data_IF_127675707779
#
_entry.id   IF_127675707779
#
_cell.length_a   1.000
_cell.length_b   1.000
_cell.length_c   1.000
_cell.angle_alpha   90.00
_cell.angle_beta   90.00
_cell.angle_gamma   90.00
#
_symmetry.space_group_name_H-M   'P 1'
#
loop_
_entity.id
_entity.type
_entity.pdbx_description
1 polymer ?
#
# COMPACT_ATOMS: atom_id res chain seq x y z
N UNK A 1 -6.08 -3.05 -39.14
CA UNK A 1 -4.70 -2.18 -38.95
C UNK A 1 -5.17 -2.55 -36.67
N UNK A 2 -4.28 -3.75 -36.59
CA UNK A 2 -4.40 -4.50 -35.11
C UNK A 2 -3.92 -3.53 -34.74
N UNK A 3 -4.18 -2.45 -33.30
CA UNK A 3 -3.95 -1.46 -32.66
C UNK A 3 -2.94 -2.27 -31.79
N UNK A 4 -1.23 -1.54 -32.00
CA UNK A 4 -0.55 -2.26 -31.23
C UNK A 4 -0.44 -2.16 -29.71
N UNK A 5 -1.17 -1.83 -29.25
CA UNK A 5 -1.87 -1.42 -27.89
C UNK A 5 -2.34 -2.59 -27.13
N UNK A 6 -3.58 -3.15 -27.67
CA UNK A 6 -4.30 -4.17 -27.72
C UNK A 6 -3.49 -5.68 -27.80
N UNK A 7 -2.22 -5.36 -28.75
CA UNK A 7 -1.58 -6.59 -29.00
C UNK A 7 -0.59 -6.53 -27.32
N UNK A 8 -0.33 -5.71 -26.50
CA UNK A 8 0.50 -5.96 -25.55
C UNK A 8 0.05 -6.82 -24.43
N UNK A 9 0.72 -7.66 -23.65
CA UNK A 9 0.35 -8.18 -22.77
C UNK A 9 0.74 -7.63 -21.75
N UNK A 10 -0.26 -6.67 -21.70
CA UNK A 10 0.04 -5.66 -20.43
C UNK A 10 -0.11 -6.50 -18.49
N UNK A 11 -0.39 -7.54 -18.56
CA UNK A 11 -0.10 -8.50 -17.33
C UNK A 11 1.22 -8.53 -17.35
N UNK A 12 1.93 -9.45 -18.09
CA UNK A 12 2.87 -9.75 -18.07
C UNK A 12 3.90 -8.41 -17.86
N UNK A 13 3.96 -7.22 -18.51
CA UNK A 13 4.78 -6.14 -18.17
C UNK A 13 4.58 -5.78 -17.12
N UNK A 14 3.70 -5.16 -16.24
CA UNK A 14 3.77 -4.94 -14.66
C UNK A 14 3.82 -6.19 -13.77
N UNK A 15 3.75 -7.08 -13.87
CA UNK A 15 4.74 -8.32 -13.92
C UNK A 15 6.12 -8.38 -13.05
N UNK A 16 6.85 -7.89 -14.03
CA UNK A 16 8.02 -7.93 -14.08
C UNK A 16 8.73 -6.59 -13.53
N UNK A 17 7.63 -5.21 -13.87
CA UNK A 17 8.60 -4.05 -13.67
C UNK A 17 8.90 -3.70 -11.88
N UNK A 18 10.35 -3.80 -11.85
CA UNK A 18 10.33 -3.44 -10.10
C UNK A 18 9.87 -2.03 -9.60
N UNK A 19 9.48 -1.78 -8.58
CA UNK A 19 8.51 -1.24 -7.40
C UNK A 19 7.07 -1.02 -8.08
N UNK A 20 6.66 -1.02 -9.13
CA UNK A 20 4.93 -1.70 -9.22
C UNK A 20 4.79 -2.34 -8.73
N UNK A 21 3.91 -2.17 -7.57
CA UNK A 21 2.93 -3.03 -6.72
C UNK A 21 1.70 -3.01 -7.70
N UNK A 22 1.29 -4.63 -7.86
CA UNK A 22 -0.02 -5.24 -8.30
C UNK A 22 -0.83 -5.75 -7.73
N UNK A 23 -1.94 -5.93 -7.31
CA UNK A 23 -3.44 -6.93 -6.58
C UNK A 23 -4.23 -6.24 -7.84
N UNK A 24 -5.00 -7.68 -7.54
CA UNK A 24 -6.79 -7.76 -7.68
C UNK A 24 -7.87 -8.41 -6.80
N UNK A 25 -8.33 -7.21 -6.38
CA UNK A 25 -9.37 -7.44 -4.84
C UNK A 25 -10.78 -7.72 -5.48
N UNK A 26 -11.47 -8.78 -4.35
CA UNK A 26 -13.11 -8.71 -4.89
C UNK A 26 -13.64 -7.71 -4.09
N UNK A 27 -14.99 -7.46 -4.40
CA UNK A 27 -15.71 -6.46 -3.37
C UNK A 27 -15.57 -6.90 -2.07
N UNK A 28 -15.03 -8.62 -1.80
CA UNK A 28 -15.08 -8.88 -0.61
C UNK A 28 -13.71 -8.76 0.45
N UNK A 29 -12.85 -8.17 -0.54
CA UNK A 29 -11.50 -7.93 0.21
C UNK A 29 -10.56 -9.52 -0.12
N UNK A 30 -11.42 -10.06 -0.83
CA UNK A 30 -10.35 -11.72 -1.41
C UNK A 30 -9.02 -11.13 -2.15
N UNK A 31 -7.99 -11.54 -2.03
CA UNK A 31 -7.25 -10.80 -3.03
C UNK A 31 -6.99 -12.28 -4.00
N UNK A 32 -7.16 -11.68 -5.27
CA UNK A 32 -7.36 -12.91 -6.07
C UNK A 32 -5.95 -13.35 -6.87
N UNK A 33 -5.25 -11.71 -7.08
CA UNK A 33 -3.35 -11.52 -7.51
C UNK A 33 -2.91 -10.59 -6.28
N UNK A 34 -1.28 -10.73 -6.66
CA UNK A 34 -0.86 -9.93 -5.81
C UNK A 34 0.78 -10.11 -6.20
N UNK A 35 1.42 -9.23 -7.44
CA UNK A 35 2.98 -9.70 -7.33
C UNK A 35 3.84 -9.20 -6.25
N UNK A 36 5.34 -9.55 -6.48
CA UNK A 36 6.32 -9.45 -5.56
C UNK A 36 6.17 -7.96 -4.68
N UNK A 37 6.14 -6.95 -5.92
CA UNK A 37 6.57 -5.55 -5.46
C UNK A 37 5.25 -5.56 -4.47
N UNK A 38 4.30 -5.52 -4.97
CA UNK A 38 3.14 -5.46 -3.78
C UNK A 38 3.09 -5.70 -2.18
N UNK A 39 3.54 -6.94 -2.30
CA UNK A 39 3.67 -6.96 -0.95
C UNK A 39 4.97 -6.63 -0.58
N UNK A 40 6.27 -6.32 -0.81
CA UNK A 40 7.14 -5.50 -0.92
C UNK A 40 6.69 -3.88 0.04
N UNK A 41 5.94 -3.07 -1.23
CA UNK A 41 5.61 -1.76 -0.99
C UNK A 41 4.47 -2.31 0.52
N UNK A 42 3.92 -3.03 1.10
CA UNK A 42 2.99 -2.83 2.01
C UNK A 42 3.86 -3.76 3.37
N UNK A 43 5.13 -3.93 2.98
CA UNK A 43 5.77 -5.11 4.07
C UNK A 43 5.21 -6.36 4.34
N UNK A 44 4.67 -7.17 3.53
CA UNK A 44 3.94 -8.07 3.80
C UNK A 44 4.98 -9.13 3.23
N UNK A 45 4.99 -10.09 4.12
CA UNK A 45 6.45 -10.90 3.68
C UNK A 45 6.03 -12.24 2.60
N UNK A 46 7.25 -12.84 1.61
CA UNK A 46 6.40 -13.21 0.70
C UNK A 46 6.27 -15.15 1.71
N UNK A 47 4.63 -15.67 0.76
CA UNK A 47 4.32 -17.27 2.03
C UNK A 47 5.65 -18.08 0.95
N UNK A 48 5.54 -18.98 1.53
CA UNK A 48 6.01 -20.27 0.87
C UNK A 48 4.88 -21.06 0.01
N UNK A 49 5.26 -21.23 -1.11
CA UNK A 49 4.36 -21.70 -2.22
C UNK A 49 3.92 -23.23 -2.17
N UNK A 50 4.78 -24.15 -0.68
CA UNK A 50 4.24 -25.23 -0.58
C UNK A 50 3.00 -25.38 -0.15
N UNK A 51 2.71 -24.47 1.03
CA UNK A 51 2.35 -24.37 2.38
C UNK A 51 0.67 -23.82 2.35
N UNK A 52 1.04 -22.76 0.83
CA UNK A 52 -0.71 -22.26 0.33
C UNK A 52 -1.93 -23.28 0.42
N UNK A 53 -2.86 -22.98 1.17
CA UNK A 53 -4.16 -23.27 0.58
C UNK A 53 -5.48 -22.72 0.34
N UNK A 54 -5.34 -21.32 0.69
CA UNK A 54 -6.46 -19.94 1.10
C UNK A 54 -5.80 -18.83 0.44
N UNK A 55 -7.08 -18.32 -0.26
CA UNK A 55 -6.86 -16.58 -0.68
C UNK A 55 -6.65 -16.24 0.24
N UNK A 56 -5.66 -15.06 0.60
CA UNK A 56 -5.76 -14.00 1.71
C UNK A 56 -6.58 -12.95 1.76
N UNK A 57 -7.24 -12.73 2.76
CA UNK A 57 -8.04 -11.26 2.74
C UNK A 57 -7.39 -10.20 3.16
N UNK A 58 -8.03 -9.31 2.69
CA UNK A 58 -7.52 -7.74 3.06
C UNK A 58 -7.26 -7.68 4.78
N UNK A 59 -8.41 -7.94 5.75
CA UNK A 59 -8.72 -8.58 6.76
C UNK A 59 -7.45 -9.50 7.53
N UNK A 60 -7.21 -10.52 6.90
CA UNK A 60 -6.25 -11.21 7.76
C UNK A 60 -5.50 -10.85 7.43
N UNK A 61 -4.59 -9.89 6.69
CA UNK A 61 -3.75 -9.18 6.55
C UNK A 61 -2.98 -8.05 7.35
N UNK A 62 -4.49 -7.12 7.09
CA UNK A 62 -3.85 -5.53 7.74
C UNK A 62 -4.84 -5.36 8.86
N UNK A 63 -4.44 -4.06 10.27
CA UNK A 63 -5.21 -3.78 10.86
C UNK A 63 -6.86 -3.31 10.21
N UNK A 64 -7.90 -3.94 11.09
CA UNK A 64 -9.43 -3.70 10.87
C UNK A 64 -9.88 -2.09 10.19
N UNK A 65 -9.34 -1.31 10.86
CA UNK A 65 -9.77 0.13 10.23
C UNK A 65 -8.99 0.33 8.84
N UNK A 66 -7.61 -0.20 8.91
CA UNK A 66 -6.87 0.24 8.12
C UNK A 66 -7.54 -0.43 6.76
N UNK A 67 -7.88 -2.10 6.69
CA UNK A 67 -8.75 -2.78 5.55
C UNK A 67 -10.13 -2.25 5.55
N UNK A 68 -10.80 -1.15 6.52
CA UNK A 68 -11.97 -0.96 6.18
C UNK A 68 -12.34 0.00 5.42
N UNK A 69 -10.87 0.96 5.63
CA UNK A 69 -10.76 1.90 4.74
C UNK A 69 -10.75 1.56 3.38
N UNK A 70 -9.81 0.53 2.69
CA UNK A 70 -8.95 0.68 1.85
C UNK A 70 -10.60 -0.41 0.73
N UNK A 71 -11.43 -0.91 1.77
CA UNK A 71 -12.51 -1.51 1.16
C UNK A 71 -13.84 -0.41 0.39
N UNK A 72 -13.68 0.50 1.54
CA UNK A 72 -14.49 2.00 1.45
C UNK A 72 -13.75 2.56 -0.03
N UNK A 73 -12.90 2.32 -0.47
CA UNK A 73 -12.25 2.70 -1.56
C UNK A 73 -12.65 2.06 -2.41
N UNK A 74 -11.93 0.53 -2.60
CA UNK A 74 -12.82 -0.65 -3.32
C UNK A 74 -14.36 -0.55 -3.61
N UNK A 75 -15.14 -0.27 -2.58
CA UNK A 75 -16.45 -0.04 -3.06
C UNK A 75 -17.04 1.30 -3.71
N UNK A 76 -16.40 2.13 -4.11
CA UNK A 76 -16.30 3.82 -3.98
C UNK A 76 -16.09 3.60 -5.79
N UNK A 77 -14.69 2.79 -5.63
CA UNK A 77 -14.42 2.40 -7.05
C UNK A 77 -15.40 1.74 -8.09
N UNK A 78 -15.77 0.46 -7.47
CA UNK A 78 -16.69 -0.08 -8.20
C UNK A 78 -18.23 -0.28 -8.00
N UNK A 79 -18.62 0.98 -7.68
CA UNK A 79 -20.17 1.61 -7.52
C UNK A 79 -20.15 2.65 -8.68
N UNK A 80 -18.80 3.43 -8.55
CA UNK A 80 -19.08 4.61 -9.52
C UNK A 80 -18.48 4.57 -10.93
N UNK A 81 -17.88 2.99 -10.68
CA UNK A 81 -16.92 2.84 -12.53
C UNK A 81 -15.87 3.48 -12.82
N UNK A 82 -15.62 4.05 -11.70
CA UNK A 82 -14.37 5.54 -12.15
C UNK A 82 -12.81 4.72 -11.07
N UNK A 83 -11.57 5.65 -11.86
CA UNK A 83 -10.10 5.21 -10.93
C UNK A 83 -10.25 6.31 -9.48
N UNK A 84 -9.93 5.88 -8.82
CA UNK A 84 -9.83 6.52 -7.61
C UNK A 84 -8.10 6.46 -7.53
N UNK A 85 -7.45 7.37 -6.93
CA UNK A 85 -6.15 7.54 -6.74
C UNK A 85 -5.79 7.47 -5.04
N UNK A 86 -5.47 7.11 -4.10
CA UNK A 86 -5.31 6.79 -2.73
C UNK A 86 -3.59 7.75 -2.20
N UNK A 87 -3.42 8.09 -1.79
CA UNK A 87 -2.45 8.78 -0.99
C UNK A 87 -2.56 8.21 1.10
N UNK A 88 -0.85 7.21 0.61
CA UNK A 88 -1.44 6.98 2.11
C UNK A 88 0.63 6.73 2.25
N UNK A 89 0.89 6.28 3.83
CA UNK A 89 2.25 5.98 4.11
C UNK A 89 2.35 5.09 5.30
N UNK A 90 3.31 4.15 4.90
CA UNK A 90 3.17 2.93 4.90
C UNK A 90 5.20 2.76 5.66
N UNK A 91 5.13 2.34 6.93
CA UNK A 91 6.91 2.32 7.64
C UNK A 91 7.49 3.70 6.70
N UNK A 92 6.69 4.34 7.41
CA UNK A 92 6.90 6.40 6.91
C UNK A 92 7.48 6.44 5.65
N UNK A 93 6.57 5.46 4.77
CA UNK A 93 7.19 5.85 3.16
C UNK A 93 6.05 6.27 2.75
N UNK A 94 5.75 7.27 1.96
CA UNK A 94 4.73 7.53 1.09
C UNK A 94 4.61 6.36 -0.48
N UNK A 95 3.01 6.24 -0.15
CA UNK A 95 2.80 5.36 -1.29
C UNK A 95 1.67 5.83 -2.13
N UNK A 96 1.85 5.86 -3.31
CA UNK A 96 0.55 6.03 -4.28
C UNK A 96 -0.18 4.87 -4.82
N UNK A 97 -1.29 4.82 -4.34
CA UNK A 97 -2.12 3.45 -4.98
C UNK A 97 -3.39 3.87 -6.34
N UNK A 98 -3.20 3.58 -7.11
CA UNK A 98 -4.47 4.04 -8.26
C UNK A 98 -5.30 2.77 -8.59
N UNK A 99 -6.26 3.11 -8.14
CA UNK A 99 -7.46 1.36 -8.29
C UNK A 99 -8.46 1.71 -9.20
N UNK A 100 -8.62 0.99 -10.15
CA UNK A 100 -8.92 0.52 -11.46
C UNK A 100 -10.42 0.08 -10.91
N UNK A 101 -11.52 0.33 -11.36
CA UNK A 101 -12.56 -1.11 -11.76
C UNK A 101 -12.27 -2.08 -13.07
N UNK A 102 -12.25 -3.12 -12.86
CA UNK A 102 -11.84 -4.46 -13.73
C UNK A 102 -13.03 -5.66 -13.81
N UNK A 103 -13.15 -5.96 -15.05
CA UNK A 103 -13.94 -6.95 -14.90
C UNK A 103 -13.53 -8.08 -14.90
N UNK A 104 -14.49 -9.65 -15.29
CA UNK A 104 -13.51 -10.99 -15.03
C UNK A 104 -12.78 -11.05 -16.40
N UNK A 105 -12.38 -10.65 -17.27
CA UNK A 105 -11.62 -10.93 -18.67
C UNK A 105 -10.42 -9.99 -18.28
N UNK A 106 -10.20 -9.36 -17.45
CA UNK A 106 -8.72 -9.03 -16.77
C UNK A 106 -8.18 -9.77 -16.20
N UNK A 107 -9.23 -10.49 -14.96
CA UNK A 107 -8.83 -11.72 -14.10
C UNK A 107 -8.51 -12.49 -14.29
N UNK A 108 -9.05 -12.95 -15.71
CA UNK A 108 -8.32 -14.42 -16.07
C UNK A 108 -7.28 -14.27 -16.95
N UNK A 109 -6.98 -13.45 -17.92
CA UNK A 109 -5.74 -12.73 -17.96
C UNK A 109 -3.75 -13.24 -16.89
N UNK A 110 -4.73 -12.66 -16.01
CA UNK A 110 -3.77 -12.88 -14.56
C UNK A 110 -3.56 -14.09 -14.37
N UNK A 111 -4.65 -15.27 -14.10
CA UNK A 111 -5.47 -16.39 -13.98
C UNK A 111 -4.50 -17.34 -14.56
N UNK A 112 -4.38 -17.16 -15.71
CA UNK A 112 -3.85 -18.16 -16.98
C UNK A 112 -2.43 -17.71 -17.09
N UNK A 113 -1.68 -17.15 -16.22
CA UNK A 113 0.11 -17.01 -16.63
C UNK A 113 0.45 -17.57 -15.48
N UNK A 114 -0.24 -17.59 -14.70
CA UNK A 114 0.31 -18.55 -13.06
C UNK A 114 0.50 -20.38 -13.89
N UNK A 115 1.95 -20.91 -14.23
CA UNK A 115 1.87 -21.82 -14.75
C UNK A 115 1.52 -22.67 -13.01
N UNK A 116 0.43 -23.65 -13.37
CA UNK A 116 0.63 -24.78 -12.03
C UNK A 116 1.17 -25.51 -12.74
N UNK A 117 1.71 -26.28 -11.35
CA UNK A 117 2.52 -27.32 -11.46
C UNK A 117 1.88 -28.53 -12.29
N UNK A 118 2.54 -28.85 -12.77
CA UNK A 118 1.77 -30.10 -14.07
C UNK A 118 1.75 -31.05 -13.19
N UNK A 119 0.72 -31.86 -12.02
CA UNK A 119 0.52 -32.83 -11.36
C UNK A 119 0.12 -34.02 -12.60
N UNK A 120 1.21 -34.23 -13.35
CA UNK A 120 0.52 -35.48 -14.08
C UNK A 120 -0.37 -36.59 -13.63
N UNK A 121 -1.64 -36.98 -14.02
CA UNK A 121 -2.43 -38.15 -14.03
C UNK A 121 -3.70 -37.51 -14.45
N UNK A 122 -3.78 -38.48 -16.05
CA UNK A 122 -5.06 -38.67 -16.74
C UNK A 122 -6.10 -38.93 -15.89
N UNK A 123 -7.10 -37.74 -15.73
CA UNK A 123 -8.63 -38.15 -15.33
C UNK A 123 -9.74 -37.33 -16.28
N UNK A 124 -10.94 -37.92 -16.72
CA UNK A 124 -11.57 -37.18 -17.87
C UNK A 124 -12.60 -36.45 -17.06
N UNK A 125 -12.28 -35.40 -18.14
CA UNK A 125 -13.54 -34.12 -17.94
C UNK A 125 -14.57 -34.48 -17.59
N UNK A 126 -15.46 -33.90 -16.30
CA UNK A 126 -16.53 -33.90 -16.22
C UNK A 126 -17.31 -32.19 -16.90
N UNK A 127 -18.04 -32.68 -17.42
CA UNK A 127 -18.79 -31.12 -17.61
C UNK A 127 -19.61 -31.15 -17.03
N UNK A 128 -19.25 -29.90 -16.21
CA UNK A 128 -20.23 -29.10 -15.16
C UNK A 128 -20.40 -27.85 -16.35
N UNK A 129 -22.09 -27.80 -16.17
CA UNK A 129 -22.74 -26.91 -16.38
C UNK A 129 -22.46 -25.78 -16.23
N UNK A 130 -21.97 -24.96 -17.02
CA UNK A 130 -21.62 -23.15 -16.91
C UNK A 130 -23.17 -22.28 -17.15
N UNK A 131 -23.85 -22.62 -16.59
CA UNK A 131 -24.88 -21.42 -16.69
C UNK A 131 -23.74 -20.16 -16.84
N UNK A 132 -24.32 -19.63 -18.33
CA UNK A 132 -24.13 -18.50 -18.88
C UNK A 132 -25.16 -17.46 -18.35
N UNK A 133 -24.46 -16.11 -17.46
CA UNK A 133 -25.54 -14.88 -17.28
C UNK A 133 -25.61 -14.26 -18.71
N UNK A 134 -26.71 -13.91 -18.91
CA UNK A 134 -27.26 -13.33 -20.00
C UNK A 134 -25.97 -11.76 -20.01
N UNK A 135 -25.87 -11.55 -21.63
CA UNK A 135 -25.04 -10.48 -22.15
C UNK A 135 -25.55 -9.11 -21.88
N UNK A 136 -25.24 -8.19 -21.38
CA UNK A 136 -25.78 -6.78 -20.89
C UNK A 136 -25.17 -5.98 -19.97
N UNK A 137 -24.26 -6.05 -19.35
CA UNK A 137 -23.18 -5.25 -18.70
C UNK A 137 -21.57 -6.22 -18.24
N UNK A 138 -20.61 -5.36 -18.92
CA UNK A 138 -19.40 -6.39 -18.16
C UNK A 138 -19.10 -6.35 -16.83
N UNK A 139 -19.39 -7.23 -16.05
CA UNK A 139 -19.99 -6.06 -14.93
C UNK A 139 -18.60 -6.25 -14.02
N UNK A 140 -18.74 -4.87 -13.26
CA UNK A 140 -17.12 -4.67 -13.20
C UNK A 140 -16.78 -5.37 -11.40
N UNK A 141 -16.18 -6.24 -11.20
CA UNK A 141 -16.16 -7.16 -9.75
C UNK A 141 -14.98 -7.04 -8.80
N UNK A 142 -14.09 -6.87 -9.73
CA UNK A 142 -12.73 -6.21 -9.05
C UNK A 142 -12.18 -5.03 -9.33
N UNK A 143 -11.29 -4.64 -7.97
CA UNK A 143 -10.55 -3.32 -8.33
C UNK A 143 -8.94 -3.93 -8.47
N UNK A 144 -8.47 -3.40 -9.61
CA UNK A 144 -7.19 -3.45 -10.03
C UNK A 144 -5.98 -2.33 -9.30
N UNK A 145 -5.45 -2.73 -8.09
CA UNK A 145 -4.46 -1.94 -7.40
C UNK A 145 -3.11 -1.91 -8.19
N UNK A 146 -2.80 -0.25 -8.19
CA UNK A 146 -1.61 -0.31 -9.28
C UNK A 146 -0.12 0.79 -7.48
N UNK A 147 0.00 0.10 -6.75
CA UNK A 147 0.82 1.09 -5.96
C UNK A 147 2.32 1.49 -6.70
N UNK A 148 3.24 2.52 -6.18
CA UNK A 148 3.99 2.52 -6.14
C UNK A 148 4.67 3.63 -5.12
N UNK A 149 6.03 3.55 -4.84
CA UNK A 149 6.31 4.65 -3.75
C UNK A 149 6.09 6.07 -4.56
N UNK A 150 5.73 6.93 -4.36
CA UNK A 150 5.64 8.50 -4.90
C UNK A 150 6.95 9.02 -5.05
N UNK A 151 6.80 9.66 -6.05
CA UNK A 151 7.50 10.37 -7.03
C UNK A 151 7.46 11.98 -7.67
N UNK A 152 6.20 12.27 -7.09
CA UNK A 152 5.33 13.72 -7.91
C UNK A 152 4.42 13.81 -9.28
N UNK A 153 3.88 14.30 -8.88
CA UNK A 153 2.57 14.87 -9.92
C UNK A 153 1.31 14.25 -9.85
N UNK A 154 0.22 15.30 -9.42
CA UNK A 154 -1.18 15.02 -9.47
C UNK A 154 -1.45 15.12 -10.75
N UNK A 155 -1.77 14.32 -11.21
CA UNK A 155 -2.56 14.27 -12.61
C UNK A 155 -3.99 14.66 -12.35
N UNK A 156 -4.69 15.86 -12.66
CA UNK A 156 -5.90 16.09 -12.63
C UNK A 156 -7.14 15.74 -12.92
N UNK A 157 -6.80 14.04 -13.81
CA UNK A 157 -7.77 13.28 -14.38
C UNK A 157 -8.29 12.59 -13.44
N UNK A 158 -7.74 11.83 -12.08
CA UNK A 158 -8.24 11.07 -11.15
C UNK A 158 -8.38 11.82 -9.97
N UNK A 159 -9.19 11.50 -9.41
CA UNK A 159 -10.09 11.85 -8.26
C UNK A 159 -9.23 11.23 -7.15
N UNK A 160 -8.58 12.30 -5.85
CA UNK A 160 -7.77 11.87 -5.49
C UNK A 160 -8.11 12.05 -3.59
N UNK A 161 -7.92 10.42 -2.94
CA UNK A 161 -8.02 10.73 -1.60
C UNK A 161 -6.99 10.65 -0.97
N UNK A 162 -6.90 11.06 0.49
CA UNK A 162 -5.90 10.72 1.09
C UNK A 162 -6.24 9.78 2.42
N UNK A 163 -5.41 8.65 2.98
CA UNK A 163 -5.87 8.02 4.22
C UNK A 163 -5.54 8.77 5.44
N UNK A 164 -6.55 8.20 6.30
CA UNK A 164 -6.41 8.93 8.05
C UNK A 164 -5.21 8.53 8.52
N UNK A 165 -4.88 7.23 8.25
CA UNK A 165 -3.84 6.21 8.87
C UNK A 165 -2.55 6.36 8.28
N UNK A 166 -1.42 6.65 9.72
CA UNK A 166 0.06 6.23 9.04
C UNK A 166 0.69 5.22 9.97
N UNK A 167 1.03 4.76 8.83
CA UNK A 167 2.03 3.50 9.54
C UNK A 167 3.69 4.08 9.81
N UNK A 168 3.75 3.88 10.96
CA UNK A 168 5.18 4.88 10.95
C UNK A 168 6.51 4.22 11.03
N UNK A 169 6.16 2.49 11.44
CA UNK A 169 7.28 1.78 10.76
C UNK A 169 8.48 2.01 12.60
N UNK A 170 9.74 2.14 12.31
CA UNK A 170 10.32 2.33 13.43
C UNK A 170 9.99 3.23 13.94
N UNK A 171 10.03 4.43 13.52
CA UNK A 171 9.23 5.60 14.07
C UNK A 171 7.83 5.44 15.12
N UNK A 172 7.09 4.16 15.14
CA UNK A 172 6.23 4.30 15.91
C UNK A 172 6.28 4.33 17.75
N UNK A 173 7.64 3.98 18.17
CA UNK A 173 8.36 3.97 19.46
C UNK A 173 8.81 5.76 19.42
N UNK A 174 8.73 6.17 18.74
CA UNK A 174 8.65 7.92 19.19
C UNK A 174 7.01 8.45 19.62
N UNK A 175 7.30 9.10 20.87
CA UNK A 175 6.48 9.92 20.73
C UNK A 175 5.52 10.87 20.05
N UNK A 176 4.25 11.44 20.69
CA UNK A 176 3.67 12.65 19.46
C UNK A 176 4.36 14.22 19.53
N UNK A 177 5.13 14.51 20.65
CA UNK A 177 6.21 15.88 20.62
C UNK A 177 7.61 14.73 19.67
N UNK A 178 8.07 14.08 20.23
CA UNK A 178 9.39 13.17 19.56
C UNK A 178 9.46 13.46 17.89
N UNK A 179 8.09 12.85 17.78
CA UNK A 179 7.83 12.64 16.20
C UNK A 179 7.86 14.22 15.41
N UNK A 180 7.63 15.26 15.97
CA UNK A 180 7.41 16.59 16.10
C UNK A 180 8.62 17.19 16.09
N UNK A 181 9.60 16.83 16.99
CA UNK A 181 11.14 17.44 17.04
C UNK A 181 11.30 16.61 15.68
N UNK A 182 11.76 15.47 15.53
CA UNK A 182 12.22 14.66 14.38
C UNK A 182 12.28 15.37 13.06
N UNK A 183 10.53 15.37 12.77
CA UNK A 183 10.64 16.36 11.81
C UNK A 183 11.08 17.55 11.47
N UNK A 184 10.86 18.23 12.11
CA UNK A 184 11.48 19.51 11.63
C UNK A 184 12.92 19.64 12.01
N UNK A 185 13.71 19.23 12.86
CA UNK A 185 14.84 19.27 12.77
C UNK A 185 15.25 18.43 11.69
N UNK A 186 14.85 17.08 11.12
CA UNK A 186 15.53 16.42 9.69
C UNK A 186 15.31 17.49 8.47
N UNK A 187 13.91 18.45 8.53
CA UNK A 187 13.49 19.41 7.71
C UNK A 187 14.84 20.22 7.68
N UNK A 188 15.95 20.20 8.72
CA UNK A 188 17.29 21.39 8.76
C UNK A 188 16.73 22.46 9.29
N UNK A 189 15.51 22.55 10.32
CA UNK A 189 15.45 23.38 11.20
C UNK A 189 16.41 23.11 12.61
N UNK A 190 17.31 24.40 13.39
CA UNK A 190 18.10 24.12 14.48
C UNK A 190 17.49 24.22 15.45
N UNK A 191 17.41 23.17 16.60
CA UNK A 191 17.19 23.43 17.93
C UNK A 191 17.04 24.58 18.75
N UNK A 192 17.58 25.83 17.99
CA UNK A 192 16.49 27.41 19.19
C UNK A 192 15.71 27.35 17.88
N UNK A 193 15.89 26.93 16.49
CA UNK A 193 14.52 27.84 15.95
C UNK A 193 13.52 26.70 15.86
N UNK A 194 13.54 25.08 16.27
CA UNK A 194 12.57 24.43 16.56
C UNK A 194 11.97 24.64 18.46
N UNK A 195 12.80 24.82 18.93
CA UNK A 195 12.51 25.93 20.10
C UNK A 195 11.69 26.58 20.09
N UNK A 196 12.11 27.98 19.31
CA UNK A 196 10.93 29.16 18.75
C UNK A 196 9.23 28.75 18.50
N UNK A 197 9.37 27.59 17.54
CA UNK A 197 8.37 27.21 16.64
C UNK A 197 7.12 25.91 17.99
N UNK A 198 7.81 25.48 18.97
CA UNK A 198 7.07 24.90 19.35
C UNK A 198 7.15 25.43 20.86
N UNK A 199 7.10 26.73 20.75
CA UNK A 199 7.50 27.49 22.29
C UNK A 199 7.67 26.86 23.37
N UNK A 200 8.69 26.36 23.41
CA UNK A 200 9.71 25.68 24.16
C UNK A 200 10.73 26.14 24.66
N UNK A 201 12.10 25.72 25.54
CA UNK A 201 13.00 25.95 25.64
C UNK A 201 13.82 25.09 25.14
N UNK A 202 15.29 25.83 24.73
CA UNK A 202 16.08 25.03 23.86
C UNK A 202 16.57 23.66 24.54
N UNK A 203 16.77 23.84 25.66
CA UNK A 203 16.96 22.56 27.00
C UNK A 203 16.06 21.50 26.57
N UNK A 204 14.60 21.96 26.74
CA UNK A 204 13.82 20.83 26.31
C UNK A 204 14.01 20.58 25.02
N UNK A 205 14.38 20.72 24.10
CA UNK A 205 14.52 20.53 22.46
C UNK A 205 15.85 19.49 22.67
N UNK A 206 16.75 19.83 23.18
CA UNK A 206 18.14 19.24 23.18
C UNK A 206 17.43 17.56 24.03
N UNK A 207 16.57 17.63 24.80
CA UNK A 207 16.58 16.79 25.73
C UNK A 207 15.50 15.79 24.98
N UNK A 208 14.67 15.93 24.22
CA UNK A 208 13.68 15.42 23.33
C UNK A 208 14.86 14.53 21.92
N UNK A 209 15.70 15.78 21.70
CA UNK A 209 16.42 15.13 20.45
C UNK A 209 17.26 13.60 21.22
N UNK A 210 17.84 14.24 22.18
CA UNK A 210 18.74 12.93 22.88
C UNK A 210 18.09 11.61 23.14
N UNK A 211 16.63 11.70 23.49
CA UNK A 211 15.84 11.01 23.54
C UNK A 211 15.30 9.75 22.73
N UNK A 212 14.87 10.85 21.38
CA UNK A 212 15.09 10.27 19.84
C UNK A 212 16.09 9.62 19.37
N UNK A 213 17.29 10.12 19.51
CA UNK A 213 18.57 9.41 19.37
C UNK A 213 19.14 7.81 20.20
N UNK A 214 18.11 8.03 21.36
CA UNK A 214 18.59 6.84 21.93
C UNK A 214 17.13 5.81 21.56
N UNK A 215 16.26 6.28 21.56
CA UNK A 215 15.35 5.19 20.32
C UNK A 215 15.75 4.92 18.96
N UNK A 216 16.14 5.22 18.52
CA UNK A 216 16.21 5.12 16.86
C UNK A 216 17.37 4.51 16.85
N UNK A 217 18.29 4.68 17.42
CA UNK A 217 20.13 4.63 17.37
C UNK A 217 20.63 5.61 16.49
N UNK A 218 20.20 7.03 16.71
CA UNK A 218 20.25 8.04 15.65
C UNK A 218 21.82 8.79 17.28
N UNK A 219 22.81 9.30 16.26
CA UNK A 219 23.96 9.93 16.81
C UNK A 219 24.24 11.05 16.23
N UNK A 220 23.71 11.24 14.85
CA UNK A 220 24.09 12.90 14.69
C UNK A 220 22.50 13.04 14.15
N UNK A 221 22.46 14.75 13.85
CA UNK A 221 21.51 15.81 13.31
C UNK A 221 21.58 15.19 11.53
N UNK A 222 22.58 15.02 11.01
CA UNK A 222 22.74 14.27 9.70
C UNK A 222 21.81 12.82 9.48
N UNK A 223 21.91 12.32 10.69
CA UNK A 223 21.57 11.35 10.75
C UNK A 223 19.57 11.18 10.43
N UNK A 224 19.01 11.74 11.54
CA UNK A 224 17.97 12.17 11.42
C UNK A 224 17.73 13.35 10.52
N UNK A 225 18.47 13.88 9.49
CA UNK A 225 17.94 14.84 8.08
C UNK A 225 17.84 13.46 7.06
N UNK A 226 18.57 12.76 7.04
CA UNK A 226 18.63 11.49 6.17
C UNK A 226 17.91 10.39 6.08
N UNK A 227 16.87 10.13 7.71
CA UNK A 227 15.94 9.46 7.62
C UNK A 227 14.63 10.27 7.19
N UNK A 228 14.90 11.43 7.89
CA UNK A 228 13.36 12.48 7.31
C UNK A 228 13.64 12.06 5.89
N UNK A 229 14.71 12.80 4.98
CA UNK A 229 13.70 12.70 3.88
C UNK A 229 14.22 11.14 3.17
N UNK A 230 14.46 10.17 3.77
CA UNK A 230 14.23 9.01 2.89
C UNK A 230 12.70 8.07 3.45
N UNK A 231 11.81 8.62 4.58
CA UNK A 231 10.35 8.92 4.70
C UNK A 231 9.56 9.27 3.96
N UNK A 232 10.35 10.78 3.43
CA UNK A 232 9.25 11.39 3.46
C UNK A 232 8.28 12.26 3.91
N UNK A 233 8.40 12.22 5.69
CA UNK A 233 7.69 12.50 5.94
C UNK A 233 7.86 14.34 6.56
N UNK A 234 5.94 15.03 5.90
CA UNK A 234 6.47 16.44 6.68
C UNK A 234 5.32 16.68 7.77
N UNK A 235 5.15 17.88 8.17
CA UNK A 235 4.59 18.58 9.21
C UNK A 235 3.46 18.20 9.26
N UNK A 236 2.08 18.33 7.94
CA UNK A 236 1.53 18.11 8.02
C UNK A 236 1.03 16.37 8.36
N UNK A 237 1.90 15.35 8.34
CA UNK A 237 1.56 14.19 8.46
C UNK A 237 1.35 13.36 9.94
N UNK A 238 1.20 14.87 11.01
CA UNK A 238 1.33 15.01 12.22
C UNK A 238 -0.17 14.54 12.63
N UNK A 239 -1.26 15.03 12.38
CA UNK A 239 -2.84 14.13 12.03
C UNK A 239 -3.02 13.48 11.38
N UNK A 240 -2.68 12.77 11.07
CA UNK A 240 -2.88 11.19 10.54
C UNK A 240 -2.88 10.22 11.75
N UNK A 241 -3.99 9.68 11.88
CA UNK A 241 -3.83 8.96 12.81
C UNK A 241 -2.87 7.51 13.02
N UNK A 242 -2.02 7.33 14.03
CA UNK A 242 -1.33 6.23 13.95
C UNK A 242 -1.20 5.36 14.17
N UNK A 243 -1.24 4.19 13.61
CA UNK A 243 -1.31 2.55 13.45
C UNK A 243 -0.09 1.97 12.86
N UNK A 244 -0.54 0.32 13.54
CA UNK A 244 0.54 -0.38 12.80
C UNK A 244 -0.17 -0.75 11.54
N UNK A 245 0.01 -1.07 10.55
CA UNK A 245 -1.01 -1.11 9.35
C UNK A 245 -0.93 -2.67 9.27
N UNK A 246 0.21 -3.48 9.10
CA UNK A 246 -0.22 -5.04 9.22
C UNK A 246 -0.84 -5.71 10.38
N UNK A 247 -1.61 -6.72 10.52
CA UNK A 247 -2.26 -7.29 11.33
C UNK A 247 -1.37 -7.96 12.33
N UNK A 248 -1.60 -7.92 13.89
CA UNK A 248 -0.77 -8.75 14.55
C UNK A 248 -1.03 -10.50 14.45
N UNK A 249 0.01 -11.44 14.00
CA UNK A 249 -0.53 -12.45 13.83
C UNK A 249 -1.30 -13.37 15.23
N UNK A 250 -0.93 -12.77 16.39
CA UNK A 250 -1.53 -13.52 17.35
C UNK A 250 -3.24 -12.69 17.45
N UNK A 251 -3.87 -11.67 16.69
CA UNK A 251 -4.97 -11.55 17.00
C UNK A 251 -5.90 -12.24 16.14
N UNK A 252 -5.92 -13.22 15.94
CA UNK A 252 -6.61 -13.81 15.28
C UNK A 252 -6.86 -15.42 15.37
#
# INVERSE_FOLDING_TARGET
MVNLFDSIDWADIFRVEPGIGLAIISKEGNILYSNGAILALFGVPSRDPQTQSAPRNLGDIFHPDFARERMEWIKQVLEEGRPLRARHIYQGQQIVSTIYPVGESMVQKFRGTVEQPQAAGDEPATEVDSEHPPEGTAAVHYALFISRRDGQEDSSEINTVSSQYIDLGCLSSLSKRELEIFILLGHGNSVPEVARMLHRSPRTVERHKTEIGRKLGYSSLAEIARAVGHVGLTYDHLQLERLKALADPESN
#
